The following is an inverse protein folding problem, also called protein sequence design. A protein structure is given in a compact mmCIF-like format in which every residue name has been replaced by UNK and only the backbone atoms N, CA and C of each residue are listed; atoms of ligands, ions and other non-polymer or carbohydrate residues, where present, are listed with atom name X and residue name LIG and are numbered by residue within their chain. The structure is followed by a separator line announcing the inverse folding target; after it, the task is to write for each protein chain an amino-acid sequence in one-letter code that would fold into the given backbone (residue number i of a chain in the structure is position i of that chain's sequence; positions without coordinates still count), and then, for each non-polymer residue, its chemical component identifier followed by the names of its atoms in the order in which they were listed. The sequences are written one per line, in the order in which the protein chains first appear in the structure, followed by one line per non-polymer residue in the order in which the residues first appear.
data_IF_999949547542
#
_entry.id   IF_999949547542
#
_cell.length_a   1.000
_cell.length_b   1.000
_cell.length_c   1.000
_cell.angle_alpha   90.00
_cell.angle_beta   90.00
_cell.angle_gamma   90.00
#
_symmetry.space_group_name_H-M   'P 1'
#
loop_
_entity.id
_entity.type
_entity.pdbx_description
1 polymer ?
#
# COMPACT_ATOMS: atom_id res chain seq x y z
N UNK A 1 -1.90 -4.33 -16.32
CA UNK A 1 -1.00 -4.74 -15.36
C UNK A 1 -1.35 -5.75 -14.72
N UNK A 2 0.21 -6.77 -15.22
CA UNK A 2 -0.33 -8.61 -14.86
C UNK A 2 0.21 -8.73 -13.34
N UNK A 3 -0.91 -9.19 -12.77
CA UNK A 3 -0.64 -9.32 -11.41
C UNK A 3 -0.25 -10.54 -11.22
N UNK A 4 0.67 -10.88 -11.06
CA UNK A 4 1.62 -12.44 -11.10
C UNK A 4 0.70 -13.37 -9.87
N UNK A 5 0.31 -13.08 -8.87
CA UNK A 5 -0.83 -13.60 -8.39
C UNK A 5 -1.88 -14.59 -8.98
N UNK A 6 -2.73 -13.40 -9.54
CA UNK A 6 -3.67 -13.53 -9.84
C UNK A 6 -4.60 -13.10 -11.26
N UNK A 7 -4.96 -14.71 -11.40
CA UNK A 7 -6.27 -14.36 -12.45
C UNK A 7 -7.28 -13.17 -12.50
N UNK A 8 -7.24 -12.06 -12.97
CA UNK A 8 -7.78 -11.08 -13.18
C UNK A 8 -8.08 -10.35 -14.32
N UNK A 9 -9.43 -11.39 -14.41
CA UNK A 9 -10.20 -11.49 -15.72
C UNK A 9 -10.77 -9.55 -15.87
N UNK A 10 -11.21 -9.17 -15.54
CA UNK A 10 -11.45 -7.56 -15.44
C UNK A 10 -10.62 -6.68 -14.35
N UNK A 11 -10.48 -5.71 -14.48
CA UNK A 11 -9.91 -4.46 -13.75
C UNK A 11 -11.05 -4.30 -12.45
N UNK A 12 -10.47 -5.06 -10.99
CA UNK A 12 -11.50 -4.73 -9.85
C UNK A 12 -11.87 -3.28 -9.97
N UNK A 13 -13.38 -2.68 -9.55
CA UNK A 13 -13.39 -1.77 -9.39
C UNK A 13 -12.85 -1.44 -7.82
N UNK A 14 -12.05 0.16 -8.21
CA UNK A 14 -11.47 0.89 -7.15
C UNK A 14 -11.73 1.32 -5.61
N UNK A 15 -12.51 0.24 -4.75
CA UNK A 15 -13.44 0.53 -4.03
C UNK A 15 -12.53 1.08 -2.76
N UNK A 16 -12.45 1.29 -1.48
CA UNK A 16 -11.39 1.82 -0.44
C UNK A 16 -11.17 0.28 -0.33
N UNK A 17 -11.44 -0.54 -0.11
CA UNK A 17 -10.86 -1.81 0.34
C UNK A 17 -9.87 -2.32 -0.66
N UNK A 18 -10.37 -2.19 -2.02
CA UNK A 18 -9.61 -2.82 -2.99
C UNK A 18 -8.27 -1.90 -3.07
N UNK A 19 -8.09 -0.16 -2.75
CA UNK A 19 -7.02 0.28 -3.20
C UNK A 19 -6.30 0.27 -1.60
N UNK A 20 -7.17 -0.17 -0.54
CA UNK A 20 -5.96 -0.39 0.69
C UNK A 20 -5.55 -1.99 0.61
N UNK A 21 -6.04 -2.46 0.01
CA UNK A 21 -5.42 -4.14 -0.14
C UNK A 21 -4.13 -3.92 -1.40
N UNK A 22 -4.31 -3.46 -2.08
CA UNK A 22 -3.23 -2.94 -3.05
C UNK A 22 -1.89 -2.10 -2.49
N UNK A 23 -2.94 -1.32 -1.62
CA UNK A 23 -1.48 -0.76 -1.07
C UNK A 23 -0.30 -1.55 0.15
N UNK A 24 -1.33 -2.38 0.76
CA UNK A 24 -1.00 -3.21 2.12
C UNK A 24 0.20 -4.07 1.20
N UNK A 25 0.04 -5.22 -0.05
CA UNK A 25 0.83 -5.84 -0.59
C UNK A 25 1.58 -5.01 -1.16
N UNK A 26 1.37 -3.68 -2.04
CA UNK A 26 2.93 -2.76 -2.69
C UNK A 26 3.55 -2.56 -1.26
N UNK A 27 3.07 -2.10 0.04
CA UNK A 27 4.38 -1.95 0.68
C UNK A 27 5.44 -2.96 1.39
N UNK A 28 4.16 -4.47 1.59
CA UNK A 28 5.21 -5.70 1.94
C UNK A 28 5.98 -6.21 1.24
N UNK A 29 5.47 -6.17 -0.47
CA UNK A 29 6.82 -6.50 -1.67
C UNK A 29 7.70 -5.75 -1.73
N UNK A 30 7.65 -4.24 -1.31
CA UNK A 30 8.80 -3.32 -1.13
C UNK A 30 8.38 -2.35 -2.27
N UNK A 31 7.48 -2.53 -3.16
CA UNK A 31 7.15 -1.76 -4.48
C UNK A 31 6.71 -0.30 -4.24
N UNK A 32 7.47 0.81 -3.79
CA UNK A 32 7.01 2.02 -3.46
C UNK A 32 7.17 2.63 -5.06
N UNK A 33 7.03 2.70 -5.69
CA UNK A 33 6.79 3.31 -6.79
C UNK A 33 5.98 4.19 -7.41
N UNK A 34 5.76 5.21 -7.16
CA UNK A 34 4.31 6.22 -7.29
C UNK A 34 3.01 6.11 -5.93
N UNK A 35 3.49 5.46 -5.28
CA UNK A 35 2.73 5.20 -3.75
C UNK A 35 3.01 6.88 -3.54
N UNK A 36 1.73 7.53 -3.06
CA UNK A 36 1.74 8.84 -2.59
C UNK A 36 1.61 8.95 -1.27
N UNK A 37 2.27 9.86 -0.63
CA UNK A 37 2.35 9.93 1.27
C UNK A 37 1.16 9.73 1.97
N UNK A 38 0.07 10.82 0.86
CA UNK A 38 -1.41 10.76 0.94
C UNK A 38 -1.86 10.03 1.26
N UNK A 39 -2.05 8.61 0.67
CA UNK A 39 -2.58 7.50 0.70
C UNK A 39 -2.21 6.72 1.68
N UNK A 40 -1.06 6.62 1.71
CA UNK A 40 -0.41 6.13 2.67
C UNK A 40 -1.03 6.38 4.06
N UNK A 41 -1.03 8.01 4.44
CA UNK A 41 -1.90 8.73 5.74
C UNK A 41 -3.09 8.35 5.54
N UNK A 42 -4.13 8.10 4.52
CA UNK A 42 -5.24 7.77 4.36
C UNK A 42 -5.91 6.59 5.00
N UNK A 43 -4.92 5.56 4.77
CA UNK A 43 -5.22 4.24 5.51
C UNK A 43 -4.08 3.83 6.75
N UNK A 44 -3.10 4.85 7.24
CA UNK A 44 -2.41 4.50 8.22
C UNK A 44 -2.59 3.69 8.88
N UNK A 45 -3.83 3.70 9.98
CA UNK A 45 -4.52 3.21 10.90
C UNK A 45 -5.14 1.04 11.04
N UNK A 46 -5.34 1.61 9.36
CA UNK A 46 -6.07 0.28 8.74
C UNK A 46 -4.64 -0.84 8.29
N UNK A 47 -3.75 -0.33 7.70
CA UNK A 47 -2.99 -1.16 7.08
C UNK A 47 -2.23 -2.37 7.90
N UNK A 48 -2.28 -3.38 7.27
CA UNK A 48 -2.02 -4.41 8.16
C UNK A 48 -0.44 -4.71 6.71
N UNK A 49 0.67 -4.21 7.80
CA UNK A 49 1.86 -3.88 6.97
C UNK A 49 3.16 -4.60 7.69
N UNK A 50 3.89 -5.30 7.92
CA UNK A 50 5.20 -6.00 8.09
C UNK A 50 5.11 -4.92 9.11
N UNK A 51 6.06 -5.49 10.53
CA UNK A 51 5.96 -4.29 11.57
C UNK A 51 7.71 -3.46 11.18
N UNK A 52 8.56 -4.18 10.67
CA UNK A 52 9.68 -3.25 10.12
C UNK A 52 9.44 -2.35 9.17
N UNK A 53 8.68 -2.67 8.34
CA UNK A 53 8.40 -1.51 6.87
C UNK A 53 7.25 -0.81 7.73
N UNK A 54 6.41 -1.10 8.28
CA UNK A 54 5.50 0.12 9.60
C UNK A 54 6.47 1.24 10.42
N UNK A 55 7.73 0.81 10.86
CA UNK A 55 8.49 1.39 11.43
C UNK A 55 9.22 2.59 10.46
N UNK A 56 10.18 1.57 9.35
CA UNK A 56 10.25 2.57 8.67
C UNK A 56 9.26 3.83 7.74
N UNK A 57 8.10 3.51 7.69
CA UNK A 57 7.17 4.30 7.20
C UNK A 57 7.04 5.42 7.91
N UNK A 58 7.05 4.62 9.19
CA UNK A 58 6.49 5.75 10.18
C UNK A 58 7.85 7.14 10.28
N UNK A 59 9.34 6.52 10.37
CA UNK A 59 10.26 7.43 10.34
C UNK A 59 10.28 8.62 9.14
N UNK A 60 9.88 7.76 7.95
CA UNK A 60 9.72 8.67 6.89
C UNK A 60 8.62 9.53 6.51
N UNK A 61 7.48 9.56 7.38
CA UNK A 61 6.32 10.17 7.41
C UNK A 61 6.98 11.24 8.40
N UNK A 62 7.42 10.98 9.76
CA UNK A 62 7.97 11.91 10.79
C UNK A 62 9.15 12.74 9.98
N UNK A 63 10.20 12.56 8.75
CA UNK A 63 11.11 13.31 8.48
C UNK A 63 10.57 14.04 7.54
N UNK A 64 9.44 13.40 6.65
CA UNK A 64 8.67 14.41 5.48
C UNK A 64 7.84 14.93 5.38
N UNK A 65 6.93 14.74 6.64
CA UNK A 65 5.35 15.74 6.93
C UNK A 65 5.61 16.49 7.00
#
# INVERSE_FOLDING_TARGET
MELWDYKIDKTPEMTPEVERWFLERRLNYGHFKKIKLTTIKKYWQQLKIDPAMRQMLANFIKKYA
#
